data_IF_133531262165
#
_entry.id   IF_133531262165
#
_cell.length_a   1.000
_cell.length_b   1.000
_cell.length_c   1.000
_cell.angle_alpha   90.00
_cell.angle_beta   90.00
_cell.angle_gamma   90.00
#
_symmetry.space_group_name_H-M   'P 1'
#
loop_
_entity.id
_entity.type
_entity.pdbx_description
1 polymer ?
#
# COMPACT_ATOMS: atom_id res chain seq x y z
N UNK A 1 0.53 7.68 16.42
CA UNK A 1 1.07 7.37 15.23
C UNK A 1 0.65 6.92 14.16
N UNK A 2 0.29 7.31 12.79
CA UNK A 2 -0.04 7.11 11.67
C UNK A 2 0.59 5.80 11.09
N UNK A 3 -0.45 5.17 10.69
CA UNK A 3 -0.04 3.96 10.02
C UNK A 3 0.64 3.73 9.13
N UNK A 4 1.00 4.40 8.18
CA UNK A 4 2.10 5.38 6.93
C UNK A 4 3.53 5.25 8.03
N UNK A 5 3.76 5.82 8.94
CA UNK A 5 4.43 6.36 9.56
C UNK A 5 5.00 4.77 10.40
N UNK A 6 4.33 3.65 10.26
CA UNK A 6 4.59 2.93 11.26
C UNK A 6 5.19 1.69 9.80
N UNK A 7 4.66 2.14 8.84
CA UNK A 7 5.25 0.73 7.97
C UNK A 7 6.73 1.76 6.99
N UNK A 8 6.79 3.05 6.85
CA UNK A 8 8.07 3.47 6.81
C UNK A 8 9.21 3.28 8.19
N UNK A 9 8.86 3.06 9.32
CA UNK A 9 9.92 2.63 10.18
C UNK A 9 10.46 1.16 10.42
N UNK A 10 9.45 0.22 9.38
CA UNK A 10 9.57 -1.17 9.82
C UNK A 10 10.96 -1.26 8.50
N UNK A 11 11.95 -2.02 9.31
CA UNK A 11 13.09 -2.45 8.40
C UNK A 11 12.29 -3.61 8.01
N UNK A 12 12.76 -3.57 6.31
CA UNK A 12 12.45 -5.08 5.66
C UNK A 12 13.55 -5.51 5.72
N UNK A 13 13.83 -6.68 5.74
CA UNK A 13 14.79 -7.46 5.96
C UNK A 13 14.95 -8.58 4.91
N UNK A 14 15.29 -8.17 3.65
CA UNK A 14 15.21 -9.28 2.53
C UNK A 14 14.03 -8.69 1.24
N UNK A 15 14.41 -9.38 0.15
CA UNK A 15 13.42 -8.91 -0.97
C UNK A 15 12.49 -9.23 -0.94
N UNK A 16 11.31 -8.57 -0.62
CA UNK A 16 9.72 -8.85 -0.49
C UNK A 16 9.30 -8.38 -1.92
N UNK A 17 7.51 -9.20 -1.76
CA UNK A 17 6.76 -8.77 -2.92
C UNK A 17 5.89 -7.87 -2.99
N UNK A 18 5.80 -6.40 -3.07
CA UNK A 18 5.44 -5.14 -3.05
C UNK A 18 3.67 -5.47 -3.92
N UNK A 19 2.86 -4.24 -3.19
CA UNK A 19 1.71 -3.80 -3.92
C UNK A 19 2.09 -3.81 -5.41
N UNK A 20 3.34 -2.74 -5.75
CA UNK A 20 3.92 -2.74 -7.28
C UNK A 20 3.87 -3.78 -8.06
N UNK A 21 5.16 -4.99 -7.24
CA UNK A 21 4.70 -6.48 -8.20
C UNK A 21 3.52 -6.98 -7.84
N UNK A 22 2.57 -7.06 -7.36
CA UNK A 22 1.25 -7.09 -7.69
C UNK A 22 0.26 -7.12 -8.52
N UNK A 23 0.30 -5.17 -8.68
CA UNK A 23 0.15 -5.08 -9.91
C UNK A 23 0.88 -5.17 -11.56
N UNK A 24 1.86 -5.52 -11.52
CA UNK A 24 2.29 -5.68 -12.63
C UNK A 24 2.55 -7.12 -12.55
N UNK A 25 2.66 -8.05 -11.85
CA UNK A 25 1.95 -9.50 -12.05
C UNK A 25 0.87 -9.28 -12.80
N UNK A 26 -0.21 -8.95 -12.39
CA UNK A 26 -1.46 -8.44 -12.73
C UNK A 26 -1.53 -7.62 -14.09
N UNK A 27 -0.94 -7.35 -14.38
CA UNK A 27 -0.94 -6.51 -15.70
C UNK A 27 0.10 -7.36 -16.92
N UNK A 28 0.99 -8.01 -16.60
CA UNK A 28 1.70 -8.86 -16.76
C UNK A 28 0.73 -10.17 -17.75
N UNK A 29 -0.54 -9.92 -16.86
CA UNK A 29 -1.48 -11.46 -17.09
C UNK A 29 -1.33 -12.64 -16.60
N UNK A 30 -0.63 -12.30 -15.23
CA UNK A 30 -0.41 -13.55 -14.26
C UNK A 30 -1.60 -13.10 -13.34
N UNK A 31 -2.20 -14.32 -13.13
CA UNK A 31 -3.37 -14.14 -12.47
C UNK A 31 -2.96 -14.54 -10.60
N UNK A 32 -3.49 -13.12 -10.28
CA UNK A 32 -3.15 -13.28 -8.49
C UNK A 32 -4.30 -14.45 -7.78
N UNK A 33 -3.57 -14.64 -6.70
CA UNK A 33 -4.37 -15.25 -5.92
C UNK A 33 -6.10 -14.66 -4.95
N UNK A 34 -6.45 -14.49 -4.38
CA UNK A 34 -7.57 -14.11 -3.76
C UNK A 34 -6.81 -13.29 -2.71
N UNK A 35 -6.00 -13.52 -2.11
CA UNK A 35 -5.44 -13.07 -1.08
C UNK A 35 -4.65 -12.15 -1.87
N UNK A 36 -4.21 -11.99 -2.53
CA UNK A 36 -3.10 -10.87 -3.52
C UNK A 36 -3.81 -9.98 -3.55
N UNK A 37 -5.32 -10.33 -4.16
CA UNK A 37 -6.76 -9.22 -4.80
C UNK A 37 -6.64 -8.51 -3.84
N UNK A 38 -7.26 -9.04 -2.58
CA UNK A 38 -7.15 -8.62 -1.95
C UNK A 38 -6.90 -7.52 -0.71
N UNK A 39 -5.74 -7.81 -0.88
CA UNK A 39 -3.99 -6.81 -0.46
C UNK A 39 -4.68 -5.48 -1.86
N UNK A 40 -4.55 -5.83 -2.72
CA UNK A 40 -4.82 -4.75 -3.64
C UNK A 40 -5.96 -3.59 -3.61
N UNK A 41 -6.33 -4.11 -3.10
CA UNK A 41 -8.02 -3.75 -3.00
C UNK A 41 -8.32 -2.91 -1.31
N UNK A 42 -7.76 -3.30 -0.61
CA UNK A 42 -7.59 -2.95 0.78
C UNK A 42 -6.40 -1.35 0.65
N UNK A 43 -5.32 -1.49 0.10
CA UNK A 43 -3.87 -0.84 -0.35
C UNK A 43 -4.77 0.42 -1.27
N UNK A 44 -5.80 0.39 -2.19
CA UNK A 44 -6.47 0.96 -2.80
C UNK A 44 -7.41 1.92 -1.84
N UNK A 45 -8.08 1.21 -1.17
CA UNK A 45 -9.14 1.83 -0.34
C UNK A 45 -8.81 2.75 0.55
N UNK A 46 -7.28 2.18 1.41
CA UNK A 46 -6.57 3.25 2.12
C UNK A 46 -6.12 4.62 1.64
N UNK A 47 -5.64 4.18 0.33
CA UNK A 47 -4.96 5.07 -0.55
C UNK A 47 -5.65 6.34 -0.37
N UNK A 48 -6.87 6.16 -1.29
CA UNK A 48 -8.05 6.64 -1.85
C UNK A 48 -8.56 7.85 -0.36
N UNK A 49 -8.91 7.37 0.39
CA UNK A 49 -9.45 7.46 1.74
C UNK A 49 -8.54 8.46 2.51
N UNK A 50 -7.00 7.95 2.44
CA UNK A 50 -6.22 9.02 2.82
C UNK A 50 -6.06 10.20 2.21
N UNK A 51 -5.83 10.35 0.78
CA UNK A 51 -5.62 11.47 -0.07
C UNK A 51 -6.83 12.38 0.04
N UNK A 52 -8.10 11.51 -0.15
CA UNK A 52 -9.70 12.35 0.08
C UNK A 52 -9.87 13.17 1.60
N UNK A 53 -9.15 12.35 2.37
CA UNK A 53 -9.60 13.42 3.67
C UNK A 53 -8.22 14.39 3.95
N UNK A 54 -7.14 14.71 2.79
CA UNK A 54 -6.68 15.88 3.02
C UNK A 54 -7.01 17.69 2.18
N UNK A 55 -7.08 18.62 3.26
CA UNK A 55 -7.45 19.41 2.85
C UNK A 55 -6.94 20.12 2.00
N UNK A 56 -5.39 20.08 2.05
CA UNK A 56 -4.26 20.67 2.05
C UNK A 56 -3.49 20.43 1.17
N UNK A 57 -3.43 21.05 0.16
CA UNK A 57 -1.89 20.18 -1.14
C UNK A 57 -1.12 19.71 -1.44
N UNK A 58 -0.61 20.89 0.06
CA UNK A 58 0.91 19.85 0.52
C UNK A 58 0.60 18.76 1.51
N UNK A 59 -0.04 18.45 2.17
CA UNK A 59 -0.05 17.53 2.80
C UNK A 59 -0.70 16.28 1.79
N UNK A 60 -1.49 16.39 0.94
CA UNK A 60 -1.89 15.84 0.07
C UNK A 60 -0.51 15.00 -0.60
N UNK A 61 0.55 16.02 -0.83
CA UNK A 61 1.45 15.45 -2.14
C UNK A 61 2.25 14.74 -0.74
N UNK A 62 2.75 15.50 0.32
CA UNK A 62 3.03 14.42 1.61
C UNK A 62 3.21 13.08 1.17
N UNK A 63 1.19 13.02 1.47
CA UNK A 63 0.71 12.12 1.78
C UNK A 63 0.62 10.72 0.24
N UNK A 64 0.76 11.32 -0.45
CA UNK A 64 0.72 10.59 -1.94
C UNK A 64 2.10 10.17 -2.01
N UNK A 65 3.43 10.84 -1.37
CA UNK A 65 4.99 10.24 -2.07
C UNK A 65 5.12 9.11 -0.57
N UNK A 66 4.72 9.28 0.34
CA UNK A 66 4.68 8.04 1.54
C UNK A 66 4.09 7.20 0.86
N UNK A 67 3.15 6.85 0.13
CA UNK A 67 2.03 5.74 -0.29
C UNK A 67 2.58 4.95 -1.66
N UNK A 68 3.70 5.88 -2.02
CA UNK A 68 4.32 5.81 -3.46
C UNK A 68 5.84 4.75 -2.88
N UNK A 69 5.69 5.12 -1.72
CA UNK A 69 7.41 4.78 -0.94
C UNK A 69 6.89 3.31 -0.89
N UNK A 70 5.50 3.36 -0.15
CA UNK A 70 5.45 2.18 0.49
C UNK A 70 4.77 1.11 0.07
N UNK A 71 3.74 1.28 -1.32
CA UNK A 71 4.08 0.55 -2.68
C UNK A 71 5.09 -0.34 -2.93
N UNK A 72 6.14 0.31 -2.93
CA UNK A 72 7.11 -0.29 -3.81
C UNK A 72 8.25 -1.11 -2.50
N UNK A 73 8.03 -0.61 -1.19
CA UNK A 73 8.65 -1.38 -0.52
C UNK A 73 8.53 -2.24 0.74
N UNK A 74 7.05 -1.80 0.79
CA UNK A 74 6.09 -2.70 1.90
C UNK A 74 6.17 -4.24 1.22
N UNK A 75 5.69 -5.49 2.46
CA UNK A 75 5.27 -6.42 1.95
C UNK A 75 4.14 -6.52 1.84
N UNK A 76 3.37 -6.67 0.81
CA UNK A 76 1.71 -6.52 0.14
C UNK A 76 0.74 -7.59 1.56
N UNK A 77 1.31 -8.40 2.27
CA UNK A 77 0.56 -9.07 3.16
C UNK A 77 0.60 -7.98 4.60
N UNK A 78 1.13 -7.05 4.57
CA UNK A 78 0.86 -5.78 5.24
C UNK A 78 -0.35 -5.19 5.32
N UNK A 79 -0.81 -5.44 4.00
CA UNK A 79 -2.52 -5.22 3.68
C UNK A 79 -3.32 -5.82 3.43
N UNK A 80 -3.41 -7.27 4.26
CA UNK A 80 -4.24 -8.22 5.00
C UNK A 80 -4.47 -7.65 5.81
N UNK A 81 -4.22 -6.67 7.15
CA UNK A 81 -4.12 -6.83 8.37
C UNK A 81 -5.25 -5.70 8.48
N UNK A 82 -6.05 -6.12 9.56
CA UNK A 82 -7.63 -5.55 10.27
C UNK A 82 -7.62 -4.09 9.82
N UNK A 83 -6.50 -3.29 10.22
CA UNK A 83 -5.94 -2.33 10.26
C UNK A 83 -6.22 -1.39 8.54
N UNK A 84 -6.22 -2.34 7.49
CA UNK A 84 -6.53 -1.70 6.07
C UNK A 84 -7.81 -2.48 5.76
N UNK A 85 -8.58 -3.19 6.31
CA UNK A 85 -9.37 -4.24 6.05
C UNK A 85 -11.15 -3.29 6.69
N UNK A 86 -10.54 -2.01 6.97
CA UNK A 86 -11.94 -0.99 7.02
C UNK A 86 -12.43 0.10 6.22
#
# INVERSE_FOLDING_TARGET
MDLISKLLKKKTTGLVTSINDLREKEFSGVKLNSEERFALSNFDRYRINLLNAQEDEEKFHYHYRQLQVIANLSDWKEFLKEDFSK
#
